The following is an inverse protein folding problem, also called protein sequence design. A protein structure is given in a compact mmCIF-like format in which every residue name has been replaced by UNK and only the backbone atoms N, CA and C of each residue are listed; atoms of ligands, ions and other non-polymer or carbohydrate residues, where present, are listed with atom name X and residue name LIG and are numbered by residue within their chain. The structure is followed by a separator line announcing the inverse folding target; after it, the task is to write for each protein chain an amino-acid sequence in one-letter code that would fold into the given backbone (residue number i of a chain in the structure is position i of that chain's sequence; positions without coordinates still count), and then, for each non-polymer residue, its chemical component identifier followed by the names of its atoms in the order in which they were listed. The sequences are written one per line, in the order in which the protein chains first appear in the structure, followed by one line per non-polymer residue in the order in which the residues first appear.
data_IF_047562744062
#
_entry.id   IF_047562744062
#
_cell.length_a   1.000
_cell.length_b   1.000
_cell.length_c   1.000
_cell.angle_alpha   90.00
_cell.angle_beta   90.00
_cell.angle_gamma   90.00
#
_symmetry.space_group_name_H-M   'P 1'
#
loop_
_entity.id
_entity.type
_entity.pdbx_description
1 polymer ?
#
# COMPACT_ATOMS: atom_id res chain seq x y z
N UNK A 1 -2.10 -52.94 54.01
CA UNK A 1 -3.34 -52.62 52.82
C UNK A 1 -2.31 -51.30 52.87
N UNK A 2 -0.86 -50.92 52.49
CA UNK A 2 -0.17 -49.88 52.59
C UNK A 2 1.14 -49.63 51.94
N UNK A 3 1.62 -50.26 51.09
CA UNK A 3 2.40 -50.50 49.97
C UNK A 3 2.41 -49.61 48.99
N UNK A 4 1.10 -49.68 48.29
CA UNK A 4 1.12 -48.76 47.07
C UNK A 4 0.86 -47.19 47.06
N UNK A 5 1.35 -46.64 48.05
CA UNK A 5 1.06 -45.06 48.09
C UNK A 5 2.16 -44.38 47.92
N UNK A 6 3.31 -44.87 48.24
CA UNK A 6 4.91 -44.19 47.81
C UNK A 6 5.55 -44.08 46.62
N UNK A 7 5.15 -45.29 45.69
CA UNK A 7 5.85 -44.85 44.22
C UNK A 7 5.29 -44.05 43.51
N UNK A 8 3.82 -43.44 43.38
CA UNK A 8 3.08 -42.62 42.69
C UNK A 8 3.35 -41.04 43.37
N UNK A 9 4.14 -40.49 44.56
CA UNK A 9 4.28 -39.34 44.70
C UNK A 9 5.73 -39.11 44.34
N UNK A 10 6.66 -40.34 43.80
CA UNK A 10 7.68 -40.24 43.24
C UNK A 10 8.18 -39.79 41.87
N UNK A 11 7.21 -40.43 41.09
CA UNK A 11 7.01 -40.39 39.53
C UNK A 11 6.24 -39.68 39.31
N UNK A 12 5.38 -38.71 40.27
CA UNK A 12 4.68 -37.47 39.75
C UNK A 12 5.96 -35.83 39.95
N UNK A 13 7.06 -36.30 40.76
CA UNK A 13 8.22 -35.14 40.96
C UNK A 13 8.93 -35.04 39.65
N UNK A 14 8.91 -36.36 39.42
CA UNK A 14 10.37 -36.50 38.15
C UNK A 14 10.00 -35.62 36.30
N UNK A 15 8.63 -35.93 36.84
CA UNK A 15 8.24 -35.37 35.66
C UNK A 15 8.13 -33.98 35.13
N UNK A 16 8.14 -33.11 36.07
CA UNK A 16 8.25 -31.57 35.99
C UNK A 16 9.71 -30.85 36.30
N UNK A 17 10.54 -31.63 36.34
CA UNK A 17 11.82 -31.47 36.31
C UNK A 17 12.53 -31.78 35.03
N UNK A 18 11.93 -31.41 34.05
CA UNK A 18 12.62 -31.66 32.70
C UNK A 18 13.18 -30.12 31.98
N UNK A 19 14.00 -29.55 33.07
CA UNK A 19 14.63 -28.42 31.96
C UNK A 19 14.75 -29.01 30.44
N UNK A 20 14.42 -28.26 29.61
CA UNK A 20 15.10 -28.58 28.54
C UNK A 20 16.39 -28.75 28.11
N UNK A 21 17.20 -29.23 27.55
CA UNK A 21 18.64 -28.85 27.15
C UNK A 21 18.66 -28.23 26.28
N UNK A 22 19.83 -26.89 26.86
CA UNK A 22 19.93 -25.65 26.21
C UNK A 22 21.14 -25.73 24.73
N UNK A 23 21.63 -26.61 24.45
CA UNK A 23 21.66 -27.74 23.41
C UNK A 23 20.31 -27.57 22.10
N UNK A 24 19.55 -27.91 22.69
CA UNK A 24 18.48 -28.79 22.23
C UNK A 24 17.59 -27.51 21.14
N UNK A 25 17.31 -26.60 22.05
CA UNK A 25 16.60 -25.07 22.38
C UNK A 25 17.62 -24.52 21.54
N UNK A 26 18.75 -24.66 21.62
CA UNK A 26 19.80 -23.31 20.62
C UNK A 26 19.48 -23.85 18.94
N UNK A 27 19.54 -25.68 19.38
CA UNK A 27 19.73 -25.51 17.66
C UNK A 27 18.67 -25.83 16.69
N UNK A 28 17.91 -25.58 17.54
CA UNK A 28 16.31 -25.14 16.93
C UNK A 28 16.10 -23.53 16.43
N UNK A 29 16.64 -23.00 17.67
CA UNK A 29 16.22 -21.48 17.47
C UNK A 29 17.56 -20.43 16.38
N UNK A 30 18.54 -21.03 16.68
CA UNK A 30 19.86 -20.53 15.74
C UNK A 30 19.57 -20.70 14.58
N UNK A 31 18.74 -21.83 13.34
CA UNK A 31 18.71 -21.73 12.07
C UNK A 31 17.30 -20.92 11.98
N UNK A 32 16.51 -20.41 12.75
CA UNK A 32 15.17 -19.94 12.32
C UNK A 32 15.98 -17.98 12.74
N UNK A 33 16.26 -17.77 13.89
CA UNK A 33 17.22 -16.37 14.14
C UNK A 33 17.68 -16.19 12.78
N UNK A 34 18.82 -16.54 12.08
CA UNK A 34 19.67 -16.98 11.14
C UNK A 34 18.67 -16.39 9.83
N UNK A 35 17.54 -17.25 9.54
CA UNK A 35 16.70 -17.00 8.38
C UNK A 35 16.31 -15.74 8.54
N UNK A 36 15.78 -15.48 9.59
CA UNK A 36 15.22 -13.99 9.96
C UNK A 36 16.02 -12.76 9.48
N UNK A 37 17.08 -12.99 9.93
CA UNK A 37 17.90 -12.08 10.14
C UNK A 37 18.38 -11.96 8.46
N UNK A 38 18.40 -12.75 8.12
CA UNK A 38 19.21 -12.87 6.45
C UNK A 38 17.89 -12.06 5.80
N UNK A 39 16.79 -12.47 5.76
CA UNK A 39 15.26 -12.00 5.24
C UNK A 39 15.38 -10.51 5.12
N UNK A 40 15.58 -10.19 6.64
CA UNK A 40 15.72 -8.50 7.07
C UNK A 40 16.32 -7.93 5.90
N UNK A 41 18.11 -8.96 5.77
CA UNK A 41 18.78 -8.03 5.36
C UNK A 41 18.54 -7.64 3.54
N UNK A 42 18.11 -8.77 3.28
CA UNK A 42 17.38 -8.35 1.65
C UNK A 42 16.26 -7.73 1.54
N UNK A 43 15.12 -7.64 2.26
CA UNK A 43 14.54 -6.26 2.89
C UNK A 43 14.88 -4.84 2.11
N UNK A 44 15.85 -4.92 3.39
CA UNK A 44 16.66 -3.18 3.41
C UNK A 44 17.11 -3.13 2.17
N UNK A 45 17.70 -4.24 1.55
CA UNK A 45 18.23 -4.08 0.15
C UNK A 45 17.94 -3.59 -0.92
N UNK A 46 16.18 -4.14 -1.26
CA UNK A 46 15.29 -4.04 -1.89
C UNK A 46 14.82 -3.20 -2.31
N UNK A 47 14.58 -2.74 -0.56
CA UNK A 47 13.91 -1.01 -0.35
C UNK A 47 14.48 0.29 -0.70
N UNK A 48 16.64 -0.36 -0.27
CA UNK A 48 17.34 1.24 -0.79
C UNK A 48 17.34 0.89 -2.29
N UNK A 49 17.59 -0.36 -3.04
CA UNK A 49 17.10 -0.07 -4.67
C UNK A 49 15.91 0.68 -5.02
N UNK A 50 14.61 0.35 -4.12
CA UNK A 50 13.28 1.29 -4.74
C UNK A 50 13.36 2.75 -4.72
N UNK A 51 14.19 2.81 -3.70
CA UNK A 51 14.14 4.03 -3.01
C UNK A 51 14.95 4.83 -4.24
N UNK A 52 16.20 4.48 -4.26
CA UNK A 52 17.37 5.22 -5.79
C UNK A 52 16.30 5.24 -6.63
N UNK A 53 15.53 4.06 -7.27
CA UNK A 53 14.73 5.03 -8.23
C UNK A 53 13.70 5.82 -7.90
N UNK A 54 13.47 5.85 -7.10
CA UNK A 54 11.73 7.03 -6.96
C UNK A 54 12.70 8.45 -6.51
N UNK A 55 13.83 8.11 -6.07
CA UNK A 55 14.65 9.42 -6.35
C UNK A 55 15.13 10.22 -7.29
N UNK A 56 15.76 9.17 -7.91
CA UNK A 56 16.15 9.70 -9.61
C UNK A 56 15.28 9.73 -10.68
N UNK A 57 14.04 9.09 -10.35
CA UNK A 57 13.12 9.62 -11.47
C UNK A 57 12.23 10.66 -10.77
N UNK A 58 12.27 10.97 -9.65
CA UNK A 58 11.76 12.48 -8.93
C UNK A 58 12.49 13.17 -9.28
N UNK A 59 13.86 13.67 -9.37
CA UNK A 59 14.92 14.41 -9.75
C UNK A 59 14.78 14.34 -11.02
N UNK A 60 14.47 14.06 -12.09
CA UNK A 60 14.21 14.11 -13.60
C UNK A 60 12.88 14.68 -13.71
N UNK A 61 11.92 14.15 -13.25
CA UNK A 61 10.34 15.06 -13.33
C UNK A 61 10.20 16.62 -12.83
N UNK A 62 11.67 16.65 -11.72
CA UNK A 62 11.23 17.86 -11.09
C UNK A 62 11.98 19.11 -12.35
N UNK A 63 13.33 18.32 -12.74
CA UNK A 63 14.23 19.11 -13.53
C UNK A 63 12.78 19.63 -15.03
N UNK A 64 12.30 18.64 -15.46
CA UNK A 64 10.81 18.68 -16.59
C UNK A 64 9.99 19.68 -15.90
N UNK A 65 9.38 19.40 -14.40
CA UNK A 65 8.41 20.42 -14.35
C UNK A 65 8.92 22.10 -14.27
N UNK A 66 10.08 22.07 -13.73
CA UNK A 66 10.93 23.41 -13.77
C UNK A 66 11.30 23.69 -15.27
N UNK A 67 11.34 23.20 -15.92
CA UNK A 67 11.60 23.72 -17.69
C UNK A 67 10.64 23.17 -18.39
N UNK A 68 9.34 23.31 -17.62
CA UNK A 68 8.15 23.41 -18.68
C UNK A 68 7.47 24.49 -19.08
N UNK A 69 7.78 25.66 -18.70
CA UNK A 69 7.68 27.09 -19.08
C UNK A 69 8.95 27.40 -20.59
N UNK A 70 10.09 26.76 -20.74
CA UNK A 70 10.87 26.98 -21.81
C UNK A 70 10.63 25.31 -22.84
N UNK A 71 10.40 24.55 -22.64
CA UNK A 71 9.75 23.36 -23.40
C UNK A 71 9.04 23.22 -23.57
N UNK A 72 8.12 22.74 -24.94
CA UNK A 72 6.78 22.25 -24.90
C UNK A 72 6.31 20.65 -25.42
N UNK A 73 7.96 19.95 -25.37
CA UNK A 73 8.24 18.54 -25.52
C UNK A 73 9.45 18.27 -24.75
N UNK A 74 9.02 16.99 -24.59
CA UNK A 74 10.05 16.17 -23.36
C UNK A 74 10.20 14.96 -23.69
N UNK A 75 10.27 14.42 -25.59
CA UNK A 75 9.82 12.89 -25.61
C UNK A 75 11.38 12.46 -25.45
N UNK A 76 12.75 12.88 -25.60
CA UNK A 76 13.89 12.48 -25.29
C UNK A 76 14.50 11.86 -23.99
N UNK A 77 13.53 12.43 -23.29
CA UNK A 77 13.96 12.40 -21.58
C UNK A 77 14.21 10.76 -21.09
N UNK A 78 12.87 9.77 -21.28
CA UNK A 78 12.51 8.45 -21.24
C UNK A 78 13.78 7.91 -21.36
N UNK A 79 14.07 7.68 -22.15
CA UNK A 79 15.42 7.30 -22.53
C UNK A 79 16.74 7.30 -21.99
N UNK A 80 17.07 8.36 -21.75
CA UNK A 80 17.92 9.10 -21.22
C UNK A 80 17.83 9.03 -19.44
N UNK A 81 16.59 8.37 -18.87
CA UNK A 81 16.42 8.28 -17.10
C UNK A 81 16.64 6.75 -17.10
N UNK A 82 16.00 6.26 -18.22
CA UNK A 82 16.11 4.31 -18.57
C UNK A 82 17.24 4.05 -18.54
N UNK A 83 18.71 4.81 -19.05
CA UNK A 83 19.75 4.05 -19.92
C UNK A 83 20.84 4.81 -17.97
N UNK A 84 20.38 5.33 -17.48
CA UNK A 84 20.74 5.76 -16.21
C UNK A 84 20.30 5.00 -15.03
N UNK A 85 19.26 5.03 -14.74
CA UNK A 85 18.89 3.55 -14.10
C UNK A 85 19.39 2.44 -13.99
N UNK A 86 19.14 2.29 -15.48
CA UNK A 86 19.97 0.50 -15.74
C UNK A 86 21.79 0.88 -15.45
N UNK A 87 22.57 1.58 -15.58
CA UNK A 87 23.91 2.22 -15.03
C UNK A 87 24.27 1.69 -13.53
N UNK A 88 23.10 2.47 -12.92
CA UNK A 88 23.25 2.60 -11.74
C UNK A 88 22.35 1.26 -10.89
N UNK A 89 21.54 0.99 -11.15
CA UNK A 89 21.46 -0.35 -10.35
C UNK A 89 21.06 -1.45 -11.34
N UNK A 90 21.16 -2.83 -10.97
CA UNK A 90 21.71 -3.83 -11.36
C UNK A 90 19.98 -4.53 -11.89
N UNK A 91 18.80 -3.66 -12.77
CA UNK A 91 18.02 -4.13 -12.69
C UNK A 91 17.08 -3.71 -13.83
N UNK A 92 15.68 -4.44 -14.23
CA UNK A 92 15.44 -4.13 -15.66
C UNK A 92 14.73 -2.99 -15.66
N UNK A 93 14.82 -1.78 -15.80
CA UNK A 93 14.03 -0.19 -15.31
C UNK A 93 13.58 -0.17 -17.34
N UNK A 94 11.98 0.19 -17.11
CA UNK A 94 11.32 0.33 -18.40
C UNK A 94 9.96 1.29 -18.01
N UNK A 95 10.45 2.89 -18.40
CA UNK A 95 8.74 3.71 -18.46
C UNK A 95 7.95 2.80 -19.60
N UNK A 96 6.64 2.51 -18.52
CA UNK A 96 5.73 2.26 -19.52
C UNK A 96 4.78 3.04 -20.12
N UNK A 97 4.54 4.38 -19.23
CA UNK A 97 3.47 5.32 -19.46
C UNK A 97 4.22 6.86 -19.25
N UNK A 98 4.27 7.89 -19.89
CA UNK A 98 4.76 9.33 -20.23
C UNK A 98 3.23 10.02 -20.69
N UNK A 99 3.28 10.60 -19.96
CA UNK A 99 2.04 11.94 -20.80
C UNK A 99 2.51 13.32 -20.22
N UNK A 100 2.90 14.62 -21.11
CA UNK A 100 3.91 15.70 -20.77
C UNK A 100 2.50 16.49 -20.85
N UNK A 101 2.71 17.72 -20.26
CA UNK A 101 1.54 18.84 -20.19
C UNK A 101 0.39 18.61 -20.77
N UNK A 102 0.06 17.52 -20.31
CA UNK A 102 -1.64 16.96 -20.47
C UNK A 102 -2.97 17.57 -19.87
N UNK A 103 -4.12 17.79 -20.10
CA UNK A 103 -4.93 18.28 -18.93
C UNK A 103 -6.01 16.96 -18.57
N UNK A 104 -6.35 17.09 -17.39
CA UNK A 104 -7.31 16.09 -16.69
C UNK A 104 -7.96 16.65 -15.30
N UNK A 105 -9.18 16.40 -15.49
CA UNK A 105 -10.21 16.69 -14.73
C UNK A 105 -9.97 17.75 -14.29
N UNK A 106 -10.29 18.85 -15.30
CA UNK A 106 -10.11 20.24 -14.93
C UNK A 106 -9.12 21.56 -14.42
N UNK A 107 -8.00 20.53 -14.48
CA UNK A 107 -6.42 20.76 -14.11
C UNK A 107 -5.53 20.56 -15.83
N UNK A 108 -4.60 21.74 -15.66
CA UNK A 108 -4.05 21.47 -16.72
C UNK A 108 -2.26 21.77 -16.50
N UNK A 109 -1.72 21.18 -17.32
CA UNK A 109 -0.26 21.13 -17.51
C UNK A 109 0.39 20.09 -16.48
N UNK A 110 -0.30 18.77 -16.45
CA UNK A 110 0.39 17.61 -15.80
C UNK A 110 1.30 16.70 -16.32
N UNK A 111 2.02 16.58 -15.95
CA UNK A 111 3.25 15.48 -16.03
C UNK A 111 2.61 14.23 -15.66
N UNK A 112 2.61 13.39 -16.22
CA UNK A 112 2.92 11.56 -15.87
C UNK A 112 3.53 10.64 -16.32
N UNK A 113 4.56 10.12 -14.98
CA UNK A 113 5.34 9.74 -15.89
C UNK A 113 5.27 7.94 -14.53
N UNK A 114 5.36 6.91 -15.71
CA UNK A 114 4.91 5.86 -14.84
C UNK A 114 5.74 4.98 -15.58
N UNK A 115 6.36 3.92 -14.22
CA UNK A 115 7.48 3.15 -14.97
C UNK A 115 7.47 2.03 -14.07
N UNK A 116 7.99 0.86 -14.51
CA UNK A 116 8.24 -0.50 -14.26
C UNK A 116 9.87 -0.75 -13.87
N UNK A 117 9.88 -1.57 -12.90
CA UNK A 117 11.46 -2.17 -12.67
C UNK A 117 11.28 -3.83 -12.52
N UNK A 118 11.90 -4.71 -12.56
CA UNK A 118 11.76 -5.86 -12.64
C UNK A 118 13.30 -6.34 -12.47
N UNK A 119 13.51 -7.30 -11.17
CA UNK A 119 14.51 -7.67 -10.68
C UNK A 119 14.54 -9.25 -9.83
N UNK A 120 15.86 -9.51 -10.27
CA UNK A 120 15.60 -11.12 -9.90
C UNK A 120 16.45 -11.53 -8.52
N UNK A 121 15.61 -11.50 -7.48
CA UNK A 121 17.10 -11.96 -6.16
C UNK A 121 16.87 -13.27 -5.50
N UNK A 122 18.36 -13.35 -6.08
CA UNK A 122 18.50 -14.70 -5.49
C UNK A 122 19.59 -14.72 -4.08
N UNK A 123 18.93 -15.63 -3.00
CA UNK A 123 19.29 -15.72 -1.83
C UNK A 123 19.03 -17.23 -1.64
N UNK A 124 19.79 -17.55 -0.37
CA UNK A 124 19.87 -18.74 0.55
C UNK A 124 18.65 -19.49 0.72
N UNK A 125 17.70 -18.54 0.80
CA UNK A 125 15.88 -19.33 0.93
C UNK A 125 15.20 -19.11 -0.48
N UNK A 126 15.43 -18.34 -1.39
CA UNK A 126 14.81 -18.57 -2.44
C UNK A 126 16.08 -18.33 -3.63
N UNK A 127 15.63 -19.25 -4.22
CA UNK A 127 16.33 -19.40 -5.52
C UNK A 127 16.16 -18.71 -6.68
N UNK A 128 14.90 -17.96 -7.12
CA UNK A 128 14.80 -17.12 -8.09
C UNK A 128 13.74 -16.35 -7.88
N UNK A 129 13.53 -15.61 -7.04
CA UNK A 129 12.24 -14.33 -6.51
C UNK A 129 12.47 -13.48 -8.07
N UNK A 130 11.45 -13.04 -8.28
CA UNK A 130 11.00 -11.96 -9.31
C UNK A 130 10.44 -10.95 -8.39
N UNK A 131 11.05 -10.30 -8.39
CA UNK A 131 10.19 -8.91 -7.84
C UNK A 131 9.98 -7.63 -8.42
N UNK A 132 8.42 -7.53 -8.94
CA UNK A 132 8.45 -6.14 -9.73
C UNK A 132 7.86 -4.86 -8.91
N UNK A 133 8.33 -3.72 -9.79
CA UNK A 133 7.89 -2.82 -8.93
C UNK A 133 7.50 -1.72 -9.80
N UNK A 134 6.29 -1.31 -9.54
CA UNK A 134 5.37 0.08 -10.57
C UNK A 134 5.83 0.85 -9.33
N UNK A 135 6.29 2.28 -10.13
CA UNK A 135 6.22 3.76 -9.75
C UNK A 135 5.08 4.45 -10.91
N UNK A 136 4.91 5.45 -9.91
CA UNK A 136 3.65 6.51 -10.51
C UNK A 136 4.08 8.07 -10.15
N UNK A 137 4.53 8.75 -10.77
CA UNK A 137 4.83 9.82 -10.19
C UNK A 137 3.58 11.03 -11.50
N UNK A 138 2.63 11.70 -10.65
CA UNK A 138 2.12 12.79 -10.92
C UNK A 138 2.84 13.83 -10.38
N UNK A 139 2.78 15.10 -11.62
CA UNK A 139 3.00 16.18 -11.32
C UNK A 139 2.80 17.33 -11.89
N UNK A 140 2.78 18.54 -11.90
CA UNK A 140 2.62 19.92 -12.84
C UNK A 140 3.59 20.54 -12.98
N UNK A 141 3.38 20.58 -14.35
CA UNK A 141 5.13 21.62 -15.23
C UNK A 141 4.65 22.86 -14.60
N UNK A 142 5.53 23.40 -14.28
CA UNK A 142 5.83 24.92 -14.21
C UNK A 142 5.43 25.65 -15.65
N UNK A 143 4.29 26.07 -15.80
CA UNK A 143 4.16 27.17 -16.98
C UNK A 143 3.57 28.49 -17.40
N UNK A 144 3.66 28.86 -15.74
CA UNK A 144 3.59 30.14 -15.55
C UNK A 144 1.80 30.45 -15.78
N UNK A 145 0.84 29.39 -15.61
CA UNK A 145 -0.31 28.99 -15.90
C UNK A 145 -1.18 29.14 -14.28
N UNK A 146 -1.66 30.25 -13.85
CA UNK A 146 -2.30 30.24 -12.96
C UNK A 146 -3.65 29.99 -13.06
N UNK A 147 -3.50 28.85 -12.56
CA UNK A 147 -4.96 27.94 -11.95
C UNK A 147 -4.91 28.95 -10.66
N UNK A 148 -5.52 29.85 -10.65
CA UNK A 148 -6.66 30.44 -9.71
C UNK A 148 -7.62 29.71 -9.76
N UNK A 149 -7.65 27.72 -9.33
CA UNK A 149 -9.01 27.53 -8.74
C UNK A 149 -9.25 28.53 -8.28
N UNK A 150 -10.94 28.17 -8.23
CA UNK A 150 -11.79 28.82 -7.98
C UNK A 150 -11.72 28.20 -6.11
N UNK A 151 -11.44 29.58 -4.92
CA UNK A 151 -11.65 29.13 -3.68
C UNK A 151 -12.74 28.38 -3.57
N UNK A 152 -12.38 26.84 -3.09
CA UNK A 152 -13.76 26.91 -2.63
C UNK A 152 -14.43 28.03 -1.94
N UNK A 153 -15.84 28.20 -2.10
CA UNK A 153 -16.90 29.23 -1.58
C UNK A 153 -16.36 28.94 -0.14
N UNK A 154 -16.49 30.43 0.79
CA UNK A 154 -15.92 30.74 1.90
C UNK A 154 -17.46 29.29 2.91
N UNK A 155 -18.60 29.60 1.87
CA UNK A 155 -19.63 28.98 2.33
C UNK A 155 -19.80 27.60 2.23
N UNK A 156 -18.51 26.44 1.10
CA UNK A 156 -18.34 25.37 1.11
C UNK A 156 -17.44 25.16 1.77
N UNK A 157 -16.71 25.91 2.13
CA UNK A 157 -15.38 25.70 2.77
C UNK A 157 -15.97 25.64 4.41
N UNK A 158 -16.56 26.19 4.76
CA UNK A 158 -17.09 25.96 6.16
C UNK A 158 -18.31 25.26 6.08
N UNK A 159 -19.15 24.59 5.04
CA UNK A 159 -19.87 23.69 5.01
C UNK A 159 -19.13 22.12 5.64
N UNK A 160 -19.63 22.10 6.96
CA UNK A 160 -19.72 20.82 7.43
C UNK A 160 -20.73 20.26 6.93
N UNK A 161 -20.77 19.70 5.63
CA UNK A 161 -21.56 19.11 4.61
C UNK A 161 -21.93 17.91 5.82
N UNK A 162 -22.86 17.37 6.39
CA UNK A 162 -23.36 16.38 7.02
C UNK A 162 -22.55 15.26 6.03
N UNK A 163 -21.57 14.83 6.36
CA UNK A 163 -21.02 13.48 6.02
C UNK A 163 -21.59 12.42 6.45
N UNK A 164 -22.83 12.11 5.84
CA UNK A 164 -23.51 10.93 6.43
C UNK A 164 -22.83 9.25 6.33
N UNK A 165 -22.12 9.31 7.76
CA UNK A 165 -21.52 8.03 7.46
C UNK A 165 -22.62 7.01 7.42
N UNK A 166 -22.07 6.28 6.26
CA UNK A 166 -22.68 4.79 5.62
C UNK A 166 -21.65 3.32 5.97
N UNK A 167 -22.56 2.21 6.35
CA UNK A 167 -21.65 1.17 6.31
C UNK A 167 -21.84 0.60 5.67
N UNK A 168 -20.48 0.05 5.12
CA UNK A 168 -19.88 -1.55 3.82
C UNK A 168 -19.71 -2.62 4.44
N UNK A 169 -19.99 -3.24 3.84
CA UNK A 169 -19.07 -4.78 4.21
C UNK A 169 -18.02 -5.41 2.72
N UNK A 170 -17.33 -5.21 3.29
CA UNK A 170 -16.04 -4.88 1.96
C UNK A 170 -15.85 -6.20 1.67
N UNK A 171 -16.58 -7.34 1.92
CA UNK A 171 -15.69 -8.68 1.79
C UNK A 171 -17.36 -9.39 1.06
N UNK A 172 -18.42 -8.91 1.08
CA UNK A 172 -19.69 -9.83 0.49
C UNK A 172 -20.68 -8.67 -0.07
N UNK A 173 -20.69 -7.43 0.23
CA UNK A 173 -21.21 -6.40 0.28
C UNK A 173 -21.00 -5.32 -1.36
N UNK A 174 -21.48 -5.14 -2.19
CA UNK A 174 -21.29 -3.88 -3.15
C UNK A 174 -22.19 -2.98 -2.74
N UNK A 175 -22.98 -2.87 -1.41
CA UNK A 175 -23.70 -2.05 -1.59
C UNK A 175 -23.52 -1.29 0.04
N UNK A 176 -23.38 0.12 -0.03
CA UNK A 176 -22.98 0.61 1.24
C UNK A 176 -24.71 1.20 2.09
N UNK A 177 -25.10 0.84 3.31
CA UNK A 177 -26.04 0.84 3.87
C UNK A 177 -25.83 1.78 5.18
N UNK A 178 -26.99 2.88 5.60
CA UNK A 178 -27.33 3.32 6.81
C UNK A 178 -27.16 2.85 7.95
N UNK A 179 -26.93 3.41 9.43
CA UNK A 179 -26.59 2.63 10.06
C UNK A 179 -27.60 2.26 11.29
N UNK A 180 -29.10 2.29 10.73
CA UNK A 180 -30.20 2.00 11.13
C UNK A 180 -30.97 0.89 10.13
N UNK A 181 -29.94 0.42 9.67
CA UNK A 181 -30.68 -0.77 8.30
C UNK A 181 -30.92 -2.02 8.75
N UNK A 182 -31.91 -2.57 8.67
CA UNK A 182 -32.47 -3.84 9.25
C UNK A 182 -31.07 -4.96 8.77
N UNK A 183 -30.19 -4.95 7.45
CA UNK A 183 -29.59 -5.86 7.43
C UNK A 183 -28.37 -5.55 8.24
N UNK A 184 -28.06 -4.11 8.84
CA UNK A 184 -27.13 -4.51 9.80
C UNK A 184 -27.33 -4.41 10.84
N UNK A 185 -28.08 -3.89 11.45
CA UNK A 185 -28.46 -3.88 13.09
C UNK A 185 -29.30 -5.41 13.16
N UNK A 186 -29.72 -6.17 12.16
CA UNK A 186 -30.53 -7.55 12.64
C UNK A 186 -29.43 -9.07 11.48
N UNK A 187 -29.39 -8.64 10.54
CA UNK A 187 -28.40 -9.84 9.67
C UNK A 187 -27.12 -9.93 9.92
N UNK A 188 -26.49 -8.91 9.51
CA UNK A 188 -24.99 -8.66 9.33
C UNK A 188 -24.40 -8.27 10.93
N UNK A 189 -24.64 -8.66 11.76
CA UNK A 189 -24.50 -7.88 13.21
C UNK A 189 -22.97 -8.04 13.92
N UNK A 190 -23.15 -9.65 13.69
CA UNK A 190 -21.68 -10.18 13.76
C UNK A 190 -20.61 -10.27 12.74
N UNK A 191 -20.71 -9.61 11.41
CA UNK A 191 -19.99 -9.60 10.60
C UNK A 191 -19.00 -8.63 10.27
N UNK A 192 -18.14 -8.54 10.14
CA UNK A 192 -16.81 -7.39 10.04
C UNK A 192 -17.57 -6.25 9.11
N UNK A 193 -17.62 -5.27 9.42
CA UNK A 193 -18.71 -3.72 9.05
C UNK A 193 -17.26 -2.75 8.96
N UNK A 194 -17.51 -1.72 8.11
CA UNK A 194 -16.79 -0.97 8.03
C UNK A 194 -17.60 0.58 7.62
N UNK A 195 -17.36 1.82 8.47
CA UNK A 195 -17.91 2.48 8.74
C UNK A 195 -16.89 3.48 7.60
N UNK A 196 -17.65 4.28 6.65
CA UNK A 196 -17.15 4.79 5.13
C UNK A 196 -17.83 6.18 5.17
N UNK A 197 -17.45 7.28 4.47
CA UNK A 197 -18.34 9.04 4.16
C UNK A 197 -18.97 7.68 2.99
N UNK A 198 -20.56 8.58 2.66
CA UNK A 198 -20.91 8.10 1.72
C UNK A 198 -20.51 8.50 0.25
N UNK A 199 -19.53 9.96 0.30
CA UNK A 199 -19.20 10.10 -1.15
C UNK A 199 -18.03 9.26 -1.27
N UNK A 200 -17.45 8.61 -0.34
CA UNK A 200 -15.90 7.98 -0.27
C UNK A 200 -16.73 6.14 -0.50
N UNK A 201 -17.98 5.82 -0.07
CA UNK A 201 -18.47 4.81 -0.80
C UNK A 201 -18.75 4.56 -2.18
N UNK A 202 -19.94 5.86 -2.77
CA UNK A 202 -20.19 6.36 -4.11
C UNK A 202 -18.57 6.02 -4.70
N UNK A 203 -17.14 7.03 -4.63
CA UNK A 203 -16.46 6.83 -5.98
C UNK A 203 -16.04 5.53 -5.62
N UNK A 204 -15.60 4.50 -4.35
CA UNK A 204 -15.34 3.13 -4.50
C UNK A 204 -16.35 1.75 -5.12
N UNK A 205 -17.41 2.63 -5.65
CA UNK A 205 -18.07 2.14 -6.66
C UNK A 205 -19.28 1.50 -5.71
N UNK A 206 -19.80 1.75 -4.67
CA UNK A 206 -20.81 1.02 -3.78
C UNK A 206 -21.87 1.38 -4.04
N UNK A 207 -23.07 0.49 -4.28
CA UNK A 207 -24.17 1.13 -5.08
C UNK A 207 -25.37 1.55 -3.46
N UNK A 208 -26.06 2.30 -3.23
CA UNK A 208 -26.86 2.41 -2.18
C UNK A 208 -27.97 1.59 -2.18
N UNK A 209 -28.04 0.63 -0.76
CA UNK A 209 -29.09 -0.47 -0.74
C UNK A 209 -30.40 0.01 -0.70
N UNK A 210 -30.94 -1.06 -1.75
CA UNK A 210 -32.47 -1.16 -2.34
C UNK A 210 -33.28 -0.80 -1.18
N UNK A 211 -33.13 -1.16 0.41
CA UNK A 211 -33.70 -1.04 1.12
C UNK A 211 -33.59 0.22 2.27
N UNK A 212 -32.85 0.28 2.70
CA UNK A 212 -32.30 1.74 3.23
C UNK A 212 -32.38 2.75 2.39
N UNK A 213 -31.86 2.65 1.59
CA UNK A 213 -31.29 4.49 0.29
C UNK A 213 -30.35 4.50 0.59
N UNK A 214 -29.27 3.75 1.53
CA UNK A 214 -28.07 4.02 1.78
C UNK A 214 -28.16 5.49 2.28
N UNK A 215 -28.98 5.60 3.25
CA UNK A 215 -28.91 7.04 3.69
C UNK A 215 -29.50 8.55 3.09
N UNK A 216 -30.26 7.93 2.05
CA UNK A 216 -31.25 8.91 1.01
C UNK A 216 -31.99 10.06 1.86
N UNK A 217 -32.63 9.57 2.85
CA UNK A 217 -33.79 10.18 3.90
C UNK A 217 -32.90 11.73 4.66
N UNK A 218 -31.52 11.60 4.92
CA UNK A 218 -31.10 12.17 5.96
C UNK A 218 -29.88 13.33 5.35
#
# INVERSE_FOLDING_TARGET
MEENMSSTSIIKEKVFDRKGSYIVEAAIFLPILILSVSALILIIRITGICENICFSTAQDVIKMDLEAYKYKNSVSLCKETEDRIKEENPVDFRVTRFSYLYSSGGMTDLIAFEAEADFNVVNAVVRDAKISFEEKLLTRGFTGTLNIGKNLDEAEFKQNRPTCKVVIFPKYGNRYHSKTCRYVNEIYKNEYKQEIEKEEAAKRRYLPCKICGGAANV
#
